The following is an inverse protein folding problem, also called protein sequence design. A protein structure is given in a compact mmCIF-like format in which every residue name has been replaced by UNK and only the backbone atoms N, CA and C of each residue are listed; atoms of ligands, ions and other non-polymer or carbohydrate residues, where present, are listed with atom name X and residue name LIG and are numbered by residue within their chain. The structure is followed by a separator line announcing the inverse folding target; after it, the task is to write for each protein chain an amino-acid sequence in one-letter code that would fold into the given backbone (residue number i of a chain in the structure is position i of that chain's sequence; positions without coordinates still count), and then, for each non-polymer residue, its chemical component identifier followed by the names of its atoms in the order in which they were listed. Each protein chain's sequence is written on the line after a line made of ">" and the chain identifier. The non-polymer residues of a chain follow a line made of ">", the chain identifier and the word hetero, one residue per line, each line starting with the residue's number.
data_IF_962634079899
#
_entry.id   IF_962634079899
#
_cell.length_a   1.000
_cell.length_b   1.000
_cell.length_c   1.000
_cell.angle_alpha   90.00
_cell.angle_beta   90.00
_cell.angle_gamma   90.00
#
_symmetry.space_group_name_H-M   'P 1'
#
loop_
_entity.id
_entity.type
_entity.pdbx_description
1 polymer ?
#
# COMPACT_ATOMS: atom_id res chain seq x y z
N UNK A 1 -12.58 20.69 14.48
CA UNK A 1 -10.84 21.13 14.24
C UNK A 1 -11.10 20.86 13.04
N UNK A 2 -9.86 22.22 11.89
CA UNK A 2 -9.78 21.49 10.89
C UNK A 2 -8.60 20.61 11.13
N UNK A 3 -8.68 20.07 10.10
CA UNK A 3 -7.84 19.24 9.60
C UNK A 3 -6.63 19.79 9.09
N UNK A 4 -5.26 19.57 9.56
CA UNK A 4 -3.82 19.42 8.48
C UNK A 4 -3.68 19.46 7.13
N UNK A 5 -3.89 20.32 6.74
CA UNK A 5 -3.49 19.70 5.24
C UNK A 5 -2.10 18.57 4.95
N UNK A 6 -1.94 17.37 4.24
CA UNK A 6 -1.21 16.32 3.81
C UNK A 6 -0.44 17.18 3.23
N UNK A 7 -0.38 18.10 2.37
CA UNK A 7 0.84 18.75 1.91
C UNK A 7 0.77 20.43 2.47
N UNK A 8 2.00 20.58 1.64
CA UNK A 8 2.23 21.83 2.42
C UNK A 8 2.04 23.22 1.56
N UNK A 9 2.32 22.55 0.40
CA UNK A 9 1.78 23.64 -0.72
C UNK A 9 1.22 22.59 -1.72
N UNK A 10 0.50 23.46 -2.70
CA UNK A 10 -0.06 22.74 -4.44
C UNK A 10 1.54 22.84 -5.11
N UNK A 11 2.42 23.43 -5.40
CA UNK A 11 3.11 22.92 -5.81
C UNK A 11 3.97 21.80 -5.22
N UNK A 12 4.32 21.37 -3.77
CA UNK A 12 5.18 20.38 -3.35
C UNK A 12 3.83 19.12 -3.77
N UNK A 13 3.23 19.41 -3.90
CA UNK A 13 2.16 17.86 -4.49
C UNK A 13 2.72 17.83 -5.89
N UNK A 14 2.11 18.98 -6.86
CA UNK A 14 2.52 18.99 -8.26
C UNK A 14 3.78 17.97 -8.08
N UNK A 15 5.16 18.57 -7.63
CA UNK A 15 6.42 18.28 -8.01
C UNK A 15 6.56 16.51 -7.27
N UNK A 16 5.22 16.37 -6.41
CA UNK A 16 5.45 14.50 -5.85
C UNK A 16 4.98 13.90 -7.24
N UNK A 17 4.01 14.52 -7.84
CA UNK A 17 3.18 13.40 -8.74
C UNK A 17 3.91 13.51 -10.08
N UNK A 18 4.52 14.48 -10.53
CA UNK A 18 5.48 14.63 -11.59
C UNK A 18 6.33 13.72 -11.03
N UNK A 19 7.56 13.35 -10.32
CA UNK A 19 8.03 12.01 -9.82
C UNK A 19 7.46 10.84 -9.97
N UNK A 20 6.35 10.55 -9.38
CA UNK A 20 5.90 9.16 -9.67
C UNK A 20 5.18 9.06 -10.62
N UNK A 21 4.66 9.74 -11.67
CA UNK A 21 4.32 9.85 -12.77
C UNK A 21 5.82 9.78 -13.88
N UNK A 22 7.27 9.66 -13.33
CA UNK A 22 8.57 9.60 -14.10
C UNK A 22 8.57 8.03 -13.53
N UNK A 23 8.76 7.46 -12.37
CA UNK A 23 9.02 6.16 -12.18
C UNK A 23 7.68 5.64 -12.51
N UNK A 24 6.29 5.57 -12.74
CA UNK A 24 5.33 5.08 -13.90
C UNK A 24 6.36 4.91 -15.19
N UNK A 25 6.59 5.55 -15.56
CA UNK A 25 7.13 5.35 -17.27
C UNK A 25 7.81 4.80 -17.22
N UNK A 26 8.44 3.96 -16.27
CA UNK A 26 9.77 3.09 -15.89
C UNK A 26 8.85 2.08 -15.50
N UNK A 27 7.77 2.16 -15.44
CA UNK A 27 7.13 0.39 -14.49
C UNK A 27 7.96 -0.64 -15.59
N UNK A 28 8.77 -1.96 -14.91
CA UNK A 28 9.49 -2.76 -15.69
C UNK A 28 8.21 -3.71 -16.19
N UNK A 29 6.96 -3.57 -16.19
CA UNK A 29 5.41 -4.35 -16.54
C UNK A 29 4.32 -3.98 -17.22
N UNK A 30 3.54 -4.38 -17.96
CA UNK A 30 2.12 -3.94 -18.18
C UNK A 30 1.36 -3.79 -16.56
N UNK A 31 0.84 -2.68 -16.61
CA UNK A 31 -0.04 -2.25 -15.34
C UNK A 31 -1.14 -1.98 -15.76
N UNK A 32 -2.50 -1.91 -14.44
CA UNK A 32 -3.57 -1.10 -14.66
C UNK A 32 -3.64 -0.03 -13.39
N UNK A 33 -3.49 1.10 -13.41
CA UNK A 33 -3.83 2.05 -12.72
C UNK A 33 -5.63 2.26 -12.15
N UNK A 34 -5.44 1.83 -10.65
CA UNK A 34 -7.33 1.18 -10.91
C UNK A 34 -7.31 2.62 -9.44
N UNK A 35 -8.94 3.39 -9.51
CA UNK A 35 -9.50 3.91 -8.04
C UNK A 35 -10.28 3.29 -7.71
N UNK A 36 -10.62 2.73 -6.48
CA UNK A 36 -11.31 2.01 -5.72
C UNK A 36 -11.79 2.81 -4.41
N UNK A 37 -12.99 2.69 -4.80
CA UNK A 37 -14.14 3.47 -3.53
C UNK A 37 -13.64 3.24 -2.11
N UNK A 38 -13.40 3.72 -0.87
CA UNK A 38 -13.51 3.42 0.42
C UNK A 38 -13.67 4.12 1.17
N UNK A 39 -14.45 3.67 2.32
CA UNK A 39 -14.60 4.48 3.20
C UNK A 39 -13.74 5.67 3.87
N UNK A 40 -12.59 5.30 3.82
CA UNK A 40 -11.68 6.76 3.79
C UNK A 40 -11.31 7.04 2.48
N UNK A 41 -12.00 7.25 1.42
CA UNK A 41 -11.89 8.31 0.50
C UNK A 41 -11.46 7.21 -1.29
N UNK A 42 -11.08 8.03 -1.77
CA UNK A 42 -10.47 7.16 -3.45
C UNK A 42 -9.53 6.85 -2.96
N UNK A 43 -9.25 5.16 -3.33
CA UNK A 43 -7.39 4.41 -3.04
C UNK A 43 -7.08 3.90 -4.19
N UNK A 44 -6.10 4.37 -4.14
CA UNK A 44 -5.11 4.49 -5.76
C UNK A 44 -4.01 3.37 -5.74
N UNK A 45 -4.49 2.21 -6.71
CA UNK A 45 -3.62 0.88 -6.56
C UNK A 45 -3.21 0.68 -8.02
N UNK A 46 -1.75 0.42 -8.11
CA UNK A 46 -1.12 -0.33 -9.17
C UNK A 46 -1.68 -1.73 -9.37
N UNK A 47 -1.65 -2.49 -10.54
CA UNK A 47 -2.20 -3.48 -10.75
C UNK A 47 -1.47 -4.27 -11.24
N UNK A 48 -0.84 -5.10 -11.26
CA UNK A 48 0.22 -5.99 -12.73
C UNK A 48 0.30 -7.35 -12.26
N UNK A 49 0.24 -8.21 -13.37
CA UNK A 49 0.54 -9.97 -13.19
C UNK A 49 -0.75 -10.26 -13.68
N UNK A 50 -1.26 -11.91 -14.07
CA UNK A 50 -1.82 -11.87 -14.73
C UNK A 50 -3.70 -12.52 -13.69
N UNK A 51 -4.50 -12.03 -14.39
CA UNK A 51 -5.84 -11.65 -13.48
C UNK A 51 -6.33 -13.05 -12.50
N UNK A 52 -6.11 -14.00 -12.99
CA UNK A 52 -6.28 -15.35 -12.11
C UNK A 52 -5.11 -16.03 -11.84
N UNK A 53 -3.99 -15.11 -11.53
CA UNK A 53 -3.07 -16.06 -10.61
C UNK A 53 -3.38 -15.14 -8.84
N UNK A 54 -2.79 -15.97 -7.63
CA UNK A 54 -3.52 -15.59 -6.42
C UNK A 54 -3.08 -13.93 -5.94
N UNK A 55 -3.49 -13.50 -5.23
CA UNK A 55 -3.30 -12.18 -5.14
C UNK A 55 -2.05 -11.84 -4.37
N UNK A 56 -1.92 -10.49 -4.22
CA UNK A 56 -0.50 -10.50 -3.32
C UNK A 56 -1.08 -8.86 -3.18
N UNK A 57 -0.97 -8.42 -1.66
CA UNK A 57 -1.17 -6.78 -1.63
C UNK A 57 0.23 -6.33 -0.78
N UNK A 58 0.67 -5.13 -1.87
CA UNK A 58 1.94 -5.03 -1.22
C UNK A 58 1.21 -3.14 -0.63
N UNK A 59 1.97 -3.18 0.57
CA UNK A 59 2.11 -1.83 1.66
C UNK A 59 3.28 -1.24 1.80
N UNK A 60 2.95 0.08 1.27
CA UNK A 60 4.24 0.20 1.07
C UNK A 60 4.82 1.22 2.75
N UNK A 61 5.93 1.43 3.26
CA UNK A 61 6.50 2.33 4.48
C UNK A 61 6.41 3.46 4.48
N UNK A 62 5.79 3.69 5.78
CA UNK A 62 5.62 5.77 5.75
C UNK A 62 6.20 6.65 5.03
N UNK A 63 5.83 7.98 4.62
CA UNK A 63 6.06 8.90 3.58
C UNK A 63 6.54 8.11 2.33
N UNK A 64 5.73 7.59 1.97
CA UNK A 64 6.15 6.79 0.56
C UNK A 64 4.75 6.42 0.09
N UNK A 65 5.01 5.52 -1.23
CA UNK A 65 3.80 4.94 -2.13
C UNK A 65 4.07 4.02 -2.78
N UNK A 66 3.72 3.55 -3.47
CA UNK A 66 3.17 2.72 -4.09
C UNK A 66 4.39 2.49 -5.30
N UNK A 67 5.08 3.45 -5.97
CA UNK A 67 6.18 3.13 -6.81
C UNK A 67 7.02 2.60 -5.91
N UNK A 68 7.22 2.57 -5.12
CA UNK A 68 8.51 1.84 -4.34
C UNK A 68 8.89 1.09 -4.69
N UNK A 69 7.60 -0.28 -4.98
CA UNK A 69 7.95 -1.60 -5.43
C UNK A 69 8.32 -1.93 -7.34
N UNK A 70 8.69 -0.45 -7.36
CA UNK A 70 9.40 -0.54 -9.24
C UNK A 70 10.47 -1.87 -9.41
N UNK A 71 11.21 -1.78 -8.69
CA UNK A 71 12.50 -2.77 -8.74
C UNK A 71 12.43 -4.53 -8.31
N UNK A 72 11.26 -4.68 -7.56
CA UNK A 72 10.54 -5.93 -7.23
C UNK A 72 9.38 -6.33 -7.61
N UNK A 73 8.95 -5.48 -8.23
CA UNK A 73 7.17 -5.74 -8.67
C UNK A 73 7.30 -7.01 -9.86
N UNK A 74 8.37 -7.41 -10.96
CA UNK A 74 8.26 -7.70 -11.86
C UNK A 74 8.44 -9.18 -11.32
N UNK A 75 9.48 -9.47 -10.09
CA UNK A 75 9.08 -10.90 -9.36
C UNK A 75 7.85 -11.15 -9.12
N UNK A 76 7.60 -10.22 -8.47
CA UNK A 76 6.45 -10.41 -7.81
C UNK A 76 4.98 -11.23 -8.88
N UNK A 77 4.88 -10.26 -9.97
CA UNK A 77 4.17 -10.52 -10.99
C UNK A 77 4.36 -11.47 -11.62
N UNK A 78 5.44 -12.26 -11.89
CA UNK A 78 5.47 -13.89 -12.09
C UNK A 78 4.87 -14.79 -11.79
N UNK A 79 4.02 -14.85 -9.92
CA UNK A 79 3.86 -15.87 -9.46
C UNK A 79 2.03 -15.41 -9.04
N UNK A 80 2.02 -13.82 -8.94
CA UNK A 80 1.10 -13.34 -8.05
C UNK A 80 0.40 -12.03 -9.11
N UNK A 81 -1.22 -11.85 -9.01
CA UNK A 81 -1.54 -10.93 -9.22
C UNK A 81 -1.52 -9.73 -7.95
N UNK A 82 -0.42 -8.88 -8.13
CA UNK A 82 0.00 -8.19 -7.40
C UNK A 82 -0.39 -6.66 -7.77
N UNK A 83 -1.26 -6.19 -6.20
CA UNK A 83 -1.76 -5.18 -6.30
C UNK A 83 -0.96 -4.08 -5.34
N UNK A 84 -0.11 -2.72 -5.51
CA UNK A 84 0.20 -2.54 -5.08
C UNK A 84 -0.55 -0.71 -4.22
N UNK A 85 -0.78 -0.46 -3.27
CA UNK A 85 -1.96 0.37 -3.15
C UNK A 85 -1.01 1.44 -2.77
N UNK A 86 -1.51 2.58 -2.91
CA UNK A 86 -1.18 4.05 -2.13
C UNK A 86 -2.31 4.13 -0.95
N UNK A 87 -1.28 4.33 0.54
CA UNK A 87 -2.19 4.13 1.78
C UNK A 87 -2.77 5.72 1.67
N UNK A 88 -4.13 6.31 2.15
CA UNK A 88 -4.47 7.16 1.93
C UNK A 88 -3.72 8.44 3.12
N UNK A 89 -3.57 10.02 2.88
CA UNK A 89 -2.86 10.50 3.56
C UNK A 89 -1.56 10.10 3.28
N UNK A 90 -0.83 9.44 2.82
CA UNK A 90 1.01 9.48 2.30
C UNK A 90 1.01 10.30 0.65
N UNK A 91 2.52 10.28 0.24
CA UNK A 91 2.77 11.01 -0.89
C UNK A 91 2.29 10.26 -2.07
N UNK A 92 1.22 9.96 -2.20
CA UNK A 92 0.84 8.63 -3.29
C UNK A 92 -0.02 9.35 -4.32
N UNK A 93 -1.24 8.76 -5.17
CA UNK A 93 -2.20 9.37 -5.48
C UNK A 93 -4.03 8.69 -5.37
N UNK A 94 -3.83 8.35 -3.98
CA UNK A 94 -4.98 7.95 -3.09
C UNK A 94 -5.15 9.38 -2.67
N UNK A 95 -6.61 9.88 -2.01
CA UNK A 95 -6.96 10.92 -1.65
C UNK A 95 -5.96 11.25 -0.58
N UNK A 96 -6.16 12.65 -0.19
CA UNK A 96 -4.97 12.99 0.87
C UNK A 96 -5.72 13.41 2.00
N UNK A 97 -6.76 12.06 2.64
CA UNK A 97 -7.22 11.78 4.05
C UNK A 97 -5.85 11.27 4.72
N UNK A 98 -6.17 11.95 5.46
CA UNK A 98 -5.21 11.63 6.73
C UNK A 98 -6.59 11.37 7.78
N UNK A 99 -6.49 9.80 8.33
CA UNK A 99 -7.73 8.88 9.30
C UNK A 99 -7.30 10.23 10.66
N UNK A 100 -8.01 10.76 11.60
CA UNK A 100 -7.32 11.08 12.88
C UNK A 100 -7.14 9.52 13.51
N UNK A 101 -5.98 9.89 14.47
CA UNK A 101 -5.61 8.85 15.58
C UNK A 101 -6.94 8.64 16.52
N UNK A 102 -8.06 9.23 16.81
CA UNK A 102 -9.26 8.86 17.52
C UNK A 102 -10.30 7.69 16.72
N UNK A 103 -9.85 7.39 15.34
CA UNK A 103 -10.80 6.69 14.70
C UNK A 103 -10.23 5.11 14.51
N UNK A 104 -8.10 5.38 15.39
CA UNK A 104 -7.96 3.76 15.22
C UNK A 104 -8.38 2.71 16.47
N UNK A 105 -8.96 3.42 17.54
CA UNK A 105 -9.60 2.78 18.48
C UNK A 105 -11.04 2.61 17.78
N UNK A 106 -11.93 2.68 16.92
CA UNK A 106 -12.87 2.55 16.57
C UNK A 106 -12.65 1.35 15.13
N UNK A 107 -12.05 1.27 14.67
CA UNK A 107 -11.00 0.29 13.87
C UNK A 107 -11.11 -1.15 14.29
N UNK A 108 -12.07 -1.64 14.66
CA UNK A 108 -12.17 -3.24 15.24
C UNK A 108 -11.59 -4.02 13.45
N UNK A 109 -10.48 -4.41 14.25
CA UNK A 109 -9.73 -5.20 13.45
C UNK A 109 -10.54 -6.59 13.44
N UNK A 110 -11.69 -6.80 13.10
CA UNK A 110 -11.80 -8.61 12.54
C UNK A 110 -10.55 -9.38 12.47
N UNK A 111 -10.73 -10.35 13.54
CA UNK A 111 -9.17 -11.10 13.51
C UNK A 111 -9.67 -12.00 12.70
N UNK A 112 -9.02 -11.98 11.78
CA UNK A 112 -9.36 -13.16 10.51
C UNK A 112 -8.55 -14.28 11.72
N UNK A 113 -9.55 -15.53 12.20
CA UNK A 113 -9.65 -16.68 12.79
C UNK A 113 -8.98 -17.19 11.46
N UNK A 114 -7.44 -17.39 11.32
CA UNK A 114 -6.97 -18.50 10.31
C UNK A 114 -7.66 -20.35 10.97
N UNK A 115 -8.43 -21.37 10.45
CA UNK A 115 -8.56 -22.54 10.68
C UNK A 115 -7.43 -23.06 11.05
N UNK A 116 -7.60 -23.49 12.52
CA UNK A 116 -6.39 -24.37 13.03
C UNK A 116 -5.96 -25.43 12.90
N UNK A 117 -5.17 -26.07 11.30
CA UNK A 117 -4.28 -27.21 11.02
C UNK A 117 -3.01 -26.95 11.29
N UNK A 118 -1.90 -27.05 12.34
CA UNK A 118 -0.74 -27.40 12.05
C UNK A 118 -0.23 -26.59 13.69
N UNK A 119 0.07 -27.67 14.34
CA UNK A 119 0.59 -27.31 15.53
C UNK A 119 1.85 -26.89 15.33
N UNK A 120 2.34 -25.49 15.97
CA UNK A 120 3.13 -24.92 15.92
C UNK A 120 4.58 -25.19 17.48
N UNK A 121 5.09 -25.63 17.33
CA UNK A 121 6.47 -26.06 17.78
C UNK A 121 7.38 -24.91 18.56
N UNK A 122 6.86 -24.47 19.15
CA UNK A 122 8.02 -23.22 20.06
C UNK A 122 8.92 -23.72 20.10
N UNK A 123 10.40 -23.40 19.53
CA UNK A 123 11.95 -23.11 19.97
C UNK A 123 12.32 -22.08 19.84
N UNK A 124 12.43 -22.21 21.74
CA UNK A 124 12.83 -20.95 22.35
C UNK A 124 14.34 -20.89 22.10
N UNK A 125 15.06 -19.69 21.96
CA UNK A 125 16.43 -19.54 21.39
C UNK A 125 17.07 -18.94 22.68
N UNK A 126 17.53 -19.74 23.17
CA UNK A 126 18.39 -18.83 24.53
C UNK A 126 19.49 -18.04 23.80
N UNK A 127 19.99 -16.60 24.34
CA UNK A 127 20.95 -15.74 24.38
C UNK A 127 21.25 -15.16 25.73
N UNK A 128 22.63 -16.14 25.69
CA UNK A 128 23.15 -15.98 26.81
C UNK A 128 24.44 -14.43 26.32
N UNK A 129 24.38 -13.49 27.58
CA UNK A 129 25.12 -12.62 27.07
C UNK A 129 26.45 -13.21 27.59
#
# INVERSE_FOLDING_TARGET
>A
MKEAPVFKSESGWQAIMAGYDEILGRWPIPYESIMVPTRHGLTHIIACGKKDSPPLLLLHGSSSNATMWIRDVKIYAEKYRVYAVDLPGEPGKSEPVRSSLHDWNSCKVRRYSAPSTGKCQEQRVNVHH
#
